data_IF_904704393437
#
_entry.id   IF_904704393437
#
_cell.length_a   1.000
_cell.length_b   1.000
_cell.length_c   1.000
_cell.angle_alpha   90.00
_cell.angle_beta   90.00
_cell.angle_gamma   90.00
#
_symmetry.space_group_name_H-M   'P 1'
#
loop_
_entity.id
_entity.type
_entity.pdbx_description
1 polymer ?
#
# COMPACT_ATOMS: atom_id res chain seq x y z
N UNK A 1 -4.57 -29.26 40.17
CA UNK A 1 -3.29 -28.51 40.01
C UNK A 1 -2.97 -29.33 38.97
N UNK A 2 -3.33 -28.11 37.78
CA UNK A 2 -2.73 -28.46 36.31
C UNK A 2 -1.53 -27.64 36.28
N UNK A 3 -0.76 -28.53 35.68
CA UNK A 3 0.86 -28.03 34.90
C UNK A 3 0.30 -26.63 34.15
N UNK A 4 1.19 -25.72 34.30
CA UNK A 4 1.09 -23.93 33.56
C UNK A 4 2.05 -24.53 32.56
N UNK A 5 1.52 -25.18 31.49
CA UNK A 5 2.40 -25.72 30.74
C UNK A 5 3.71 -24.46 30.79
N UNK A 6 5.01 -24.68 30.08
CA UNK A 6 6.12 -23.75 30.29
C UNK A 6 6.14 -23.10 29.44
N UNK A 7 5.99 -21.29 29.86
CA UNK A 7 5.85 -20.80 28.38
C UNK A 7 7.24 -20.60 27.89
N UNK A 8 7.22 -21.06 26.73
CA UNK A 8 8.32 -20.96 26.00
C UNK A 8 8.85 -19.96 25.94
N UNK A 9 10.72 -19.87 26.41
CA UNK A 9 11.12 -18.50 26.65
C UNK A 9 10.92 -17.66 25.09
N UNK A 10 10.73 -16.56 24.78
CA UNK A 10 10.65 -15.61 23.82
C UNK A 10 12.37 -15.27 22.82
N UNK A 11 12.31 -16.15 21.89
CA UNK A 11 13.32 -16.29 21.58
C UNK A 11 13.23 -15.18 20.36
N UNK A 12 14.16 -14.03 20.93
CA UNK A 12 14.50 -12.39 20.34
C UNK A 12 14.72 -12.49 18.81
N UNK A 13 15.76 -13.55 18.56
CA UNK A 13 16.64 -13.61 17.32
C UNK A 13 16.04 -14.43 16.12
N UNK A 14 15.39 -15.20 16.60
CA UNK A 14 14.05 -15.86 15.74
C UNK A 14 12.78 -14.54 15.38
N UNK A 15 12.46 -13.88 16.50
CA UNK A 15 11.14 -13.22 15.94
C UNK A 15 11.88 -12.14 15.08
N UNK A 16 13.81 -11.26 15.43
CA UNK A 16 13.94 -10.60 14.61
C UNK A 16 14.41 -10.91 13.03
N UNK A 17 14.40 -12.68 12.64
CA UNK A 17 14.85 -12.87 11.50
C UNK A 17 13.20 -12.97 10.88
N UNK A 18 12.41 -13.57 11.64
CA UNK A 18 10.72 -13.65 10.95
C UNK A 18 10.30 -12.00 10.51
N UNK A 19 10.59 -11.35 11.34
CA UNK A 19 10.28 -10.15 11.26
C UNK A 19 10.88 -9.19 9.98
N UNK A 20 11.99 -9.45 9.92
CA UNK A 20 12.99 -9.06 8.30
C UNK A 20 12.65 -9.84 7.40
N UNK A 21 11.90 -11.19 7.60
CA UNK A 21 11.67 -12.05 6.17
C UNK A 21 10.11 -11.64 6.05
N UNK A 22 9.37 -11.32 6.94
CA UNK A 22 7.53 -10.67 6.57
C UNK A 22 8.25 -9.21 6.18
N UNK A 23 8.61 -8.29 6.43
CA UNK A 23 9.20 -7.26 5.84
C UNK A 23 9.78 -7.25 4.62
N UNK A 24 10.55 -7.94 4.04
CA UNK A 24 11.33 -8.24 3.13
C UNK A 24 9.94 -8.59 1.48
N UNK A 25 9.80 -9.71 2.40
CA UNK A 25 8.06 -10.27 1.35
C UNK A 25 7.06 -9.24 1.01
N UNK A 26 6.96 -8.76 2.32
CA UNK A 26 5.64 -7.82 1.70
C UNK A 26 6.23 -6.22 1.20
N UNK A 27 7.63 -5.85 1.34
CA UNK A 27 7.64 -4.67 1.06
C UNK A 27 7.23 -4.42 -0.45
N UNK A 28 7.50 -4.85 -1.38
CA UNK A 28 7.39 -4.88 -2.93
C UNK A 28 5.85 -4.76 -3.09
N UNK A 29 4.55 -5.37 -2.62
CA UNK A 29 3.27 -5.79 -2.60
C UNK A 29 2.52 -4.22 -2.78
N UNK A 30 1.94 -3.75 -3.28
CA UNK A 30 1.44 -2.63 -3.64
C UNK A 30 -0.04 -2.40 -3.24
N UNK A 31 0.01 -2.23 -1.89
CA UNK A 31 -1.32 -2.34 -0.89
C UNK A 31 -1.69 -0.70 -1.02
N UNK A 32 -2.96 -1.07 -0.47
CA UNK A 32 -3.65 0.20 -0.44
C UNK A 32 -4.71 0.16 0.59
N UNK A 33 -5.83 0.63 0.97
CA UNK A 33 -7.10 0.53 1.69
C UNK A 33 -7.76 -0.83 1.31
N UNK A 34 -7.79 -0.80 0.29
CA UNK A 34 -8.49 -2.02 -0.90
C UNK A 34 -7.34 -2.69 -2.01
N UNK A 35 -7.78 -3.71 -2.63
CA UNK A 35 -7.20 -4.56 -3.50
C UNK A 35 -6.37 -5.58 -3.63
N UNK A 36 -5.97 -6.00 -4.51
CA UNK A 36 -5.47 -7.50 -4.40
C UNK A 36 -3.78 -7.46 -3.90
N UNK A 37 -3.41 -6.28 -3.67
CA UNK A 37 -1.88 -6.27 -3.21
C UNK A 37 -2.15 -6.48 -1.25
N UNK A 38 -3.30 -6.13 -0.76
CA UNK A 38 -3.91 -6.28 0.37
C UNK A 38 -4.01 -8.65 1.08
N UNK A 39 -4.50 -8.48 -0.59
CA UNK A 39 -5.01 -10.24 -0.16
C UNK A 39 -3.80 -10.63 -0.44
N UNK A 40 -2.72 -10.42 -1.68
CA UNK A 40 -1.38 -10.74 -1.44
C UNK A 40 -0.19 -11.44 -0.01
N UNK A 41 -0.58 -10.10 0.64
CA UNK A 41 -0.23 -9.50 1.47
C UNK A 41 -0.62 -10.63 2.66
N UNK A 42 -1.86 -10.75 2.74
CA UNK A 42 -2.27 -11.54 3.73
C UNK A 42 -2.36 -13.27 3.78
N UNK A 43 -2.38 -13.42 1.95
CA UNK A 43 -1.79 -14.75 1.98
C UNK A 43 -0.58 -15.04 2.48
N UNK A 44 0.36 -14.46 2.34
CA UNK A 44 1.74 -14.28 2.43
C UNK A 44 1.91 -14.59 4.34
N UNK A 45 1.22 -13.88 5.08
CA UNK A 45 0.99 -13.81 6.34
C UNK A 45 0.65 -15.52 7.20
N UNK A 46 -0.48 -15.86 6.06
CA UNK A 46 -0.82 -17.14 6.50
C UNK A 46 0.09 -18.16 6.75
N UNK A 47 1.38 -17.89 5.77
CA UNK A 47 2.30 -18.69 6.10
C UNK A 47 3.11 -18.59 7.55
N UNK A 48 3.01 -17.54 8.33
CA UNK A 48 3.53 -17.32 9.82
C UNK A 48 2.47 -17.41 11.31
N UNK A 49 1.16 -17.28 10.48
CA UNK A 49 0.17 -17.14 11.44
C UNK A 49 -0.87 -17.96 10.33
N UNK A 50 -1.23 -19.82 10.79
CA UNK A 50 -1.83 -19.96 9.91
C UNK A 50 -3.55 -19.91 10.09
N UNK A 51 -3.62 -19.42 11.39
CA UNK A 51 -5.19 -19.39 12.02
C UNK A 51 -5.32 -17.83 11.81
N UNK A 52 -4.76 -17.06 10.94
CA UNK A 52 -5.22 -15.87 10.16
C UNK A 52 -6.18 -16.31 8.94
N UNK A 53 -7.52 -15.44 9.38
CA UNK A 53 -8.24 -15.49 8.16
C UNK A 53 -8.78 -14.40 7.08
N UNK A 54 -8.88 -13.77 6.05
CA UNK A 54 -9.18 -13.16 4.89
C UNK A 54 -10.59 -12.75 5.07
N UNK A 55 -11.06 -11.50 6.08
CA UNK A 55 -12.34 -10.85 5.95
C UNK A 55 -12.59 -10.57 4.53
N UNK A 56 -13.53 -10.49 3.83
CA UNK A 56 -13.85 -9.26 2.95
C UNK A 56 -15.37 -8.82 3.64
N UNK A 57 -15.35 -7.60 3.17
CA UNK A 57 -16.39 -6.66 3.41
C UNK A 57 -16.95 -5.80 2.06
N UNK A 58 -17.84 -5.99 1.57
CA UNK A 58 -18.25 -5.31 0.47
C UNK A 58 -17.98 -3.75 -0.07
N UNK A 59 -17.91 -3.47 -0.89
CA UNK A 59 -17.73 -2.16 -1.26
C UNK A 59 -19.40 -1.35 -0.92
N UNK A 60 -19.65 -0.44 -0.80
CA UNK A 60 -20.99 0.13 0.17
C UNK A 60 -21.17 0.02 1.36
N UNK A 61 -20.89 -1.42 1.65
CA UNK A 61 -20.83 -1.73 3.50
C UNK A 61 -20.99 -0.23 4.31
N UNK A 62 -21.87 -0.10 5.13
CA UNK A 62 -22.34 0.62 5.84
C UNK A 62 -21.13 0.14 7.79
N UNK A 63 -20.43 0.85 7.78
CA UNK A 63 -19.14 0.51 9.10
C UNK A 63 -19.26 1.94 9.79
N UNK A 64 -20.15 2.09 11.03
CA UNK A 64 -20.78 3.49 11.75
C UNK A 64 -21.44 4.43 10.53
N UNK A 65 -20.14 5.63 10.82
CA UNK A 65 -19.98 6.53 9.93
C UNK A 65 -19.92 6.15 8.35
N UNK A 66 -18.74 5.61 8.27
CA UNK A 66 -17.98 5.29 7.65
C UNK A 66 -18.55 4.43 6.10
N UNK A 67 -18.37 4.72 5.26
CA UNK A 67 -19.08 3.60 3.61
C UNK A 67 -17.72 3.07 3.09
N UNK A 68 -17.54 1.74 3.25
CA UNK A 68 -16.54 0.79 2.69
C UNK A 68 -16.49 1.29 0.86
N UNK A 69 -15.40 1.83 0.52
CA UNK A 69 -14.79 2.45 -0.70
C UNK A 69 -14.78 1.43 -1.44
N UNK A 70 -15.25 1.88 -2.93
CA UNK A 70 -15.03 0.82 -3.72
C UNK A 70 -13.56 0.31 -3.85
N UNK A 71 -13.34 -0.57 -4.12
CA UNK A 71 -11.94 -1.34 -4.29
C UNK A 71 -11.28 -0.61 -5.90
N UNK A 72 -9.93 -0.21 -4.87
CA UNK A 72 -9.02 0.26 -6.10
C UNK A 72 -8.15 -1.40 -6.62
N UNK A 73 -7.91 -1.10 -8.26
CA UNK A 73 -7.31 -2.35 -8.63
C UNK A 73 -5.98 -1.10 -9.49
N UNK A 74 -4.89 -1.46 -8.97
CA UNK A 74 -3.60 -1.10 -10.35
C UNK A 74 -2.91 -1.78 -10.82
N UNK A 75 -2.77 -1.92 -12.10
CA UNK A 75 -2.24 -2.94 -13.10
C UNK A 75 -0.60 -2.01 -13.88
N UNK A 76 -0.47 -0.95 -13.75
CA UNK A 76 0.12 -0.42 -14.28
C UNK A 76 0.12 0.90 -14.39
N UNK A 77 1.74 2.00 -14.29
CA UNK A 77 1.53 3.06 -14.69
C UNK A 77 2.71 3.71 -14.93
N UNK A 78 2.88 5.09 -15.87
CA UNK A 78 3.61 5.03 -16.08
C UNK A 78 3.90 7.03 -16.70
N UNK A 79 5.23 7.90 -16.09
CA UNK A 79 5.00 9.17 -17.07
C UNK A 79 6.16 8.37 -17.53
N UNK A 80 5.91 9.06 -19.12
CA UNK A 80 7.12 9.47 -20.29
C UNK A 80 7.11 10.55 -20.85
N UNK A 81 8.67 11.31 -20.69
CA UNK A 81 9.03 12.69 -21.44
C UNK A 81 8.85 12.35 -22.95
N UNK A 82 8.83 14.21 -22.87
CA UNK A 82 9.00 14.58 -24.87
C UNK A 82 9.95 13.73 -25.62
N UNK A 83 10.78 13.15 -25.02
CA UNK A 83 12.18 12.50 -25.68
C UNK A 83 11.88 10.93 -25.27
N UNK A 84 10.63 10.39 -25.21
CA UNK A 84 10.02 9.10 -24.84
C UNK A 84 11.21 8.26 -23.74
N UNK A 85 11.68 9.51 -22.72
CA UNK A 85 12.72 9.24 -21.61
C UNK A 85 11.28 8.80 -20.38
N UNK A 86 11.45 7.57 -20.04
CA UNK A 86 10.80 7.02 -18.94
C UNK A 86 11.08 7.75 -17.47
N UNK A 87 10.49 8.69 -16.99
CA UNK A 87 10.61 9.67 -15.60
C UNK A 87 9.96 8.79 -14.49
N UNK A 88 8.68 8.26 -14.64
CA UNK A 88 8.40 7.41 -13.44
C UNK A 88 7.48 6.49 -13.95
N UNK A 89 7.84 5.17 -13.01
CA UNK A 89 7.54 3.65 -13.33
C UNK A 89 7.03 3.12 -12.28
N UNK A 90 5.90 2.39 -12.16
CA UNK A 90 4.84 2.13 -10.85
C UNK A 90 6.19 1.02 -10.86
N UNK A 91 6.65 -0.01 -11.84
CA UNK A 91 8.08 -0.98 -11.20
C UNK A 91 8.50 -0.34 -10.62
N UNK A 92 9.01 0.69 -10.75
CA UNK A 92 10.13 0.72 -9.55
C UNK A 92 9.89 1.04 -8.24
N UNK A 93 8.84 1.97 -7.96
CA UNK A 93 8.26 1.82 -6.84
C UNK A 93 6.58 2.13 -6.75
N UNK A 94 5.85 1.11 -5.97
CA UNK A 94 4.25 1.97 -5.63
C UNK A 94 4.72 3.07 -5.16
N UNK A 95 5.38 3.84 -4.52
CA UNK A 95 5.25 5.14 -4.16
C UNK A 95 5.05 6.41 -5.50
N UNK A 96 5.42 6.42 -6.49
CA UNK A 96 5.30 6.71 -7.80
C UNK A 96 4.13 7.22 -8.00
N UNK A 97 2.97 6.16 -7.57
CA UNK A 97 1.44 6.65 -8.45
C UNK A 97 1.16 7.02 -6.44
N UNK A 98 -0.45 8.23 -6.52
CA UNK A 98 -0.53 8.99 -5.53
C UNK A 98 -1.63 7.60 -5.50
N UNK A 99 -1.50 6.97 -3.98
CA UNK A 99 -2.78 5.62 -3.71
C UNK A 99 -4.21 6.09 -4.04
N UNK A 100 -5.25 5.42 -4.60
CA UNK A 100 -6.28 5.65 -5.16
C UNK A 100 -6.48 6.54 -6.39
N UNK A 101 -5.46 6.50 -6.83
CA UNK A 101 -5.56 6.95 -8.31
C UNK A 101 -6.87 6.81 -9.38
N UNK A 102 -7.28 7.71 -9.83
CA UNK A 102 -8.22 7.05 -11.02
C UNK A 102 -7.35 6.63 -12.28
N UNK A 103 -7.86 6.33 -13.36
CA UNK A 103 -7.23 5.61 -14.50
C UNK A 103 -6.93 6.92 -15.21
N UNK A 104 -6.12 6.76 -16.01
CA UNK A 104 -5.97 7.99 -17.31
C UNK A 104 -5.08 7.84 -18.27
N UNK A 105 -5.51 7.82 -19.26
CA UNK A 105 -4.63 7.53 -21.06
C UNK A 105 -4.12 8.82 -21.34
N UNK A 106 -3.34 9.83 -21.22
CA UNK A 106 -3.68 11.14 -21.72
C UNK A 106 -2.16 12.15 -22.07
N UNK A 107 -1.97 12.57 -23.18
CA UNK A 107 -1.06 13.77 -23.59
C UNK A 107 -1.19 14.55 -22.69
N UNK A 108 -0.06 15.77 -22.29
CA UNK A 108 -0.45 16.83 -21.82
C UNK A 108 0.68 17.89 -21.85
N UNK A 109 0.82 18.90 -22.07
CA UNK A 109 1.73 19.66 -21.53
C UNK A 109 2.44 19.39 -19.84
N UNK A 110 3.87 19.73 -20.08
CA UNK A 110 4.33 19.46 -18.33
C UNK A 110 3.37 20.81 -17.63
N UNK A 111 2.89 22.21 -18.11
CA UNK A 111 2.30 23.28 -17.35
C UNK A 111 1.06 22.50 -16.64
N UNK A 112 0.25 21.94 -17.62
CA UNK A 112 -1.02 21.05 -17.20
C UNK A 112 -0.94 19.75 -16.38
N UNK A 113 0.39 19.40 -16.49
CA UNK A 113 0.27 17.86 -15.90
C UNK A 113 1.16 18.33 -14.13
N UNK A 114 1.84 19.24 -14.09
CA UNK A 114 2.71 20.01 -12.97
C UNK A 114 1.77 19.77 -11.72
N UNK A 115 0.21 20.28 -11.32
CA UNK A 115 -0.85 20.23 -10.58
C UNK A 115 -0.99 18.76 -10.06
N UNK A 116 -0.32 17.54 -11.17
CA UNK A 116 -0.86 16.12 -10.96
C UNK A 116 1.12 15.49 -10.54
N UNK A 117 1.66 16.08 -10.42
CA UNK A 117 2.82 15.84 -9.63
C UNK A 117 3.63 16.52 -8.83
N UNK A 118 4.21 15.25 -7.52
CA UNK A 118 4.52 15.93 -6.32
C UNK A 118 5.56 15.40 -5.61
N UNK A 119 6.41 15.94 -4.87
CA UNK A 119 7.49 16.11 -4.76
C UNK A 119 7.82 16.69 -3.17
N UNK A 120 8.77 16.13 -2.65
CA UNK A 120 9.24 16.79 -1.63
C UNK A 120 11.09 18.14 -1.57
N UNK A 121 10.60 19.19 -1.54
CA UNK A 121 12.02 20.08 -1.86
C UNK A 121 13.12 19.57 -0.84
N UNK A 122 12.52 19.55 0.56
CA UNK A 122 13.22 19.40 1.28
C UNK A 122 13.84 17.86 1.70
N UNK A 123 13.64 16.96 0.86
CA UNK A 123 14.25 16.02 0.71
C UNK A 123 14.24 15.10 -0.34
N UNK A 124 15.05 15.90 -1.44
CA UNK A 124 14.99 15.88 -2.86
C UNK A 124 15.67 14.85 -3.75
N UNK A 125 15.50 13.29 -2.32
CA UNK A 125 15.82 12.53 -2.96
C UNK A 125 14.59 11.44 -3.15
N UNK A 126 14.11 11.70 -2.07
CA UNK A 126 12.65 11.01 -1.81
C UNK A 126 11.19 10.63 -2.33
N UNK A 127 10.77 9.58 -2.79
CA UNK A 127 9.75 9.86 -3.57
C UNK A 127 8.46 9.86 -2.27
N UNK A 128 7.81 10.99 -2.28
CA UNK A 128 6.84 11.51 -1.39
C UNK A 128 5.54 9.95 -1.34
N UNK A 129 4.89 9.57 -0.39
CA UNK A 129 3.95 8.72 -0.40
C UNK A 129 2.44 9.84 -0.11
N UNK A 130 1.95 9.62 -1.30
CA UNK A 130 0.70 10.61 -1.00
C UNK A 130 -0.65 9.21 -1.25
N UNK A 131 -2.38 9.91 -1.17
CA UNK A 131 -3.14 9.61 -1.43
C UNK A 131 -4.46 9.96 -1.30
N UNK A 132 -5.09 9.81 -2.40
CA UNK A 132 -6.84 10.06 -2.41
C UNK A 132 -7.96 9.28 -2.19
N UNK A 133 -7.72 8.75 -1.09
CA UNK A 133 -8.55 7.79 -0.58
C UNK A 133 -10.56 8.43 -1.34
N UNK A 134 -10.78 8.97 -0.53
CA UNK A 134 -12.17 9.31 -0.66
C UNK A 134 -12.66 11.03 -1.75
N UNK A 135 -11.55 11.45 -2.60
CA UNK A 135 -11.61 12.23 -3.71
C UNK A 135 -11.25 11.69 -4.67
N UNK A 136 -12.01 11.96 -5.78
CA UNK A 136 -11.75 11.12 -7.32
C UNK A 136 -10.04 12.27 -7.77
N UNK A 137 -9.47 11.90 -7.92
CA UNK A 137 -7.85 12.86 -8.25
C UNK A 137 -6.86 11.32 -8.85
N UNK A 138 -6.03 11.87 -9.74
CA UNK A 138 -4.97 10.93 -9.81
C UNK A 138 -3.47 11.77 -10.46
N UNK A 139 -2.58 11.38 -9.54
CA UNK A 139 -1.26 11.98 -9.82
C UNK A 139 -0.22 11.30 -9.73
N UNK A 140 1.53 11.60 -10.28
CA UNK A 140 2.42 10.94 -9.56
C UNK A 140 3.48 11.29 -8.67
N UNK A 141 4.14 10.42 -8.24
CA UNK A 141 4.89 11.22 -6.63
C UNK A 141 6.49 10.91 -7.44
N UNK A 142 7.48 11.68 -7.46
CA UNK A 142 9.23 11.56 -7.95
C UNK A 142 9.88 12.02 -6.88
N UNK A 143 11.04 11.93 -7.30
CA UNK A 143 12.12 12.94 -6.63
C UNK A 143 12.43 14.16 -6.72
N UNK A 144 12.19 15.17 -6.02
CA UNK A 144 12.09 17.01 -6.32
C UNK A 144 13.24 16.73 -7.14
N UNK A 145 14.45 16.16 -7.30
CA UNK A 145 15.67 16.43 -8.31
C UNK A 145 14.57 15.71 -9.70
N UNK A 146 14.67 14.85 -10.23
CA UNK A 146 13.91 14.62 -10.95
C UNK A 146 12.51 15.88 -11.49
N UNK A 147 11.44 16.02 -10.33
CA UNK A 147 10.49 17.07 -11.01
C UNK A 147 11.15 18.24 -11.42
N UNK A 148 12.50 19.27 -10.58
CA UNK A 148 12.95 20.16 -11.08
C UNK A 148 13.75 19.93 -12.43
N UNK A 149 14.10 18.67 -12.50
CA UNK A 149 15.00 18.49 -14.26
C UNK A 149 13.69 18.50 -15.57
N UNK A 150 12.32 18.40 -15.35
CA UNK A 150 11.45 18.07 -16.30
C UNK A 150 11.90 19.38 -17.18
N UNK A 151 11.91 18.27 -18.35
CA UNK A 151 11.77 19.66 -20.00
C UNK A 151 10.99 19.75 -20.33
N UNK A 152 10.71 21.15 -21.07
CA UNK A 152 9.55 21.75 -21.20
C UNK A 152 8.89 20.86 -22.57
N UNK A 153 7.40 19.96 -22.70
CA UNK A 153 7.10 19.48 -23.96
C UNK A 153 6.18 18.63 -23.48
N UNK A 154 5.53 17.97 -24.36
CA UNK A 154 4.28 16.71 -24.02
C UNK A 154 4.53 15.57 -23.65
N UNK A 155 4.21 15.34 -22.34
CA UNK A 155 4.23 13.82 -21.37
C UNK A 155 3.34 13.03 -21.79
N UNK A 156 3.15 11.79 -21.59
CA UNK A 156 2.16 10.75 -21.50
C UNK A 156 2.32 10.21 -20.11
N UNK A 157 1.17 10.81 -19.69
CA UNK A 157 0.75 10.31 -18.59
C UNK A 157 -0.32 9.11 -18.44
N UNK A 158 0.15 8.23 -18.05
CA UNK A 158 -0.41 6.68 -17.90
C UNK A 158 -0.71 6.06 -16.83
N UNK A 159 -2.01 5.78 -16.31
CA UNK A 159 -2.15 4.92 -15.19
C UNK A 159 -3.28 4.00 -15.43
N UNK A 160 -3.25 2.74 -15.52
CA UNK A 160 -3.97 2.20 -15.71
C UNK A 160 -4.78 1.14 -14.03
N UNK A 161 -5.37 2.27 -13.80
CA UNK A 161 -6.27 1.86 -12.39
C UNK A 161 -7.99 1.88 -12.88
N UNK A 162 -8.37 1.21 -12.10
CA UNK A 162 -10.09 1.33 -11.65
C UNK A 162 -10.69 0.91 -10.38
N UNK A 163 -11.74 1.54 -10.04
CA UNK A 163 -12.74 1.49 -9.01
C UNK A 163 -13.39 0.91 -9.10
N UNK A 164 -13.78 -0.35 -8.29
CA UNK A 164 -14.86 -1.15 -8.46
C UNK A 164 -15.75 -1.29 -7.36
N UNK A 165 -16.88 -0.79 -7.87
CA UNK A 165 -17.74 -0.65 -6.70
C UNK A 165 -18.61 -1.81 -6.13
N UNK A 166 -18.51 -2.75 -6.80
CA UNK A 166 -18.94 -4.63 -6.47
C UNK A 166 -17.19 -5.07 -6.05
N UNK A 167 -16.25 -4.96 -5.64
CA UNK A 167 -15.44 -5.31 -4.79
C UNK A 167 -15.38 -5.16 -3.84
N UNK A 168 -13.93 -5.24 -2.79
CA UNK A 168 -14.65 -5.32 -1.08
C UNK A 168 -13.03 -4.67 -0.49
N UNK A 169 -13.20 -4.72 0.87
CA UNK A 169 -12.16 -4.27 1.76
C UNK A 169 -11.74 -5.94 2.33
N UNK A 170 -10.47 -6.16 2.19
CA UNK A 170 -9.81 -6.93 2.98
C UNK A 170 -9.21 -6.86 4.01
N UNK A 171 -9.16 -7.57 5.38
CA UNK A 171 -8.84 -7.25 6.42
C UNK A 171 -8.20 -8.85 6.95
N UNK A 172 -7.46 -9.39 8.08
CA UNK A 172 -6.85 -10.06 8.52
C UNK A 172 -7.62 -10.22 9.92
N UNK A 173 -8.02 -11.00 10.57
CA UNK A 173 -8.30 -11.58 11.97
C UNK A 173 -7.94 -13.01 11.93
N UNK A 174 -7.54 -13.43 13.31
CA UNK A 174 -6.70 -14.03 14.05
C UNK A 174 -7.57 -14.35 15.33
N UNK A 175 -8.31 -15.33 15.91
CA UNK A 175 -7.92 -15.78 17.41
C UNK A 175 -7.56 -16.83 18.00
N UNK A 176 -6.90 -16.23 18.67
CA UNK A 176 -5.47 -17.26 19.30
C UNK A 176 -5.36 -17.64 20.90
N UNK A 177 -5.84 -18.39 21.18
CA UNK A 177 -6.16 -19.21 22.53
C UNK A 177 -7.44 -19.27 22.62
N UNK A 178 -7.85 -19.21 24.18
CA UNK A 178 -9.62 -19.25 24.82
C UNK A 178 -9.07 -18.36 25.96
N UNK A 179 -10.14 -17.75 26.51
CA UNK A 179 -9.64 -16.97 27.95
C UNK A 179 -10.65 -15.52 28.09
N UNK A 180 -10.88 -14.83 29.27
CA UNK A 180 -11.63 -14.08 29.05
C UNK A 180 -10.84 -13.22 30.24
N UNK A 181 -9.79 -11.47 30.24
CA UNK A 181 -10.81 -10.63 28.96
C UNK A 181 -9.96 -10.98 27.96
N UNK A 182 -10.56 -10.49 26.93
CA UNK A 182 -9.99 -10.57 25.74
C UNK A 182 -8.48 -9.66 25.28
N UNK A 183 -8.08 -9.77 24.44
CA UNK A 183 -6.89 -8.88 24.35
C UNK A 183 -6.43 -8.65 23.02
N UNK A 184 -6.60 -7.47 22.18
CA UNK A 184 -6.69 -7.16 21.19
C UNK A 184 -5.65 -6.18 20.85
N UNK A 185 -4.50 -7.24 19.88
CA UNK A 185 -3.60 -5.96 19.41
C UNK A 185 -3.58 -6.08 17.60
N UNK A 186 -3.55 -5.15 16.85
CA UNK A 186 -3.35 -4.72 15.84
C UNK A 186 -2.76 -4.11 14.98
N UNK A 187 -2.31 -4.27 13.91
CA UNK A 187 -1.32 -3.30 12.71
C UNK A 187 -2.31 -2.92 11.74
N UNK A 188 -2.17 -1.96 11.00
CA UNK A 188 -2.25 -1.39 9.52
C UNK A 188 -1.63 -1.96 8.58
N UNK A 189 -2.40 -2.32 7.20
CA UNK A 189 -0.93 -2.88 6.46
C UNK A 189 -1.55 -1.67 5.13
N UNK A 190 -2.27 -0.72 5.21
CA UNK A 190 -2.66 0.04 3.97
C UNK A 190 -1.00 0.44 3.30
N UNK A 191 -0.23 1.10 3.67
CA UNK A 191 0.79 1.45 3.12
C UNK A 191 1.38 0.37 2.38
N UNK A 192 2.02 0.99 0.96
CA UNK A 192 3.00 -0.10 -0.02
C UNK A 192 4.42 0.35 0.36
N UNK A 193 5.41 -0.27 0.20
CA UNK A 193 7.24 0.50 0.46
C UNK A 193 7.28 0.62 1.53
N UNK A 194 6.68 0.51 2.07
CA UNK A 194 7.04 1.39 3.50
C UNK A 194 7.64 0.42 4.59
N UNK A 195 8.90 0.42 5.07
CA UNK A 195 8.84 -0.71 6.32
C UNK A 195 8.55 -0.23 7.34
N UNK A 196 8.80 1.02 8.38
CA UNK A 196 8.83 1.08 8.94
C UNK A 196 7.33 1.61 9.57
N UNK A 197 6.61 2.61 8.89
CA UNK A 197 5.14 2.74 8.59
C UNK A 197 4.76 2.10 7.63
N UNK A 198 3.99 0.86 7.70
CA UNK A 198 3.80 0.09 8.90
C UNK A 198 3.65 -1.72 8.61
N UNK A 199 4.94 -1.82 8.00
CA UNK A 199 5.53 -3.42 7.86
C UNK A 199 5.75 -3.82 9.01
N UNK A 200 6.50 -2.84 10.03
CA UNK A 200 7.10 -2.96 10.80
C UNK A 200 6.06 -3.90 12.35
N UNK A 201 5.20 -3.05 11.76
CA UNK A 201 3.76 -3.25 12.83
C UNK A 201 3.35 -4.19 12.81
N UNK A 202 3.23 -4.83 11.45
CA UNK A 202 2.75 -5.79 10.63
C UNK A 202 3.49 -7.41 11.20
N UNK A 203 4.77 -6.71 11.13
CA UNK A 203 5.84 -8.15 11.64
C UNK A 203 6.18 -8.69 12.72
N UNK A 204 5.90 -7.37 13.71
CA UNK A 204 5.67 -7.33 15.20
C UNK A 204 4.77 -8.16 15.31
N UNK A 205 3.31 -8.05 15.18
CA UNK A 205 2.32 -8.82 15.23
C UNK A 205 2.27 -10.20 15.37
#
# INVERSE_FOLDING_TARGET
MSEMGSVREFDRERAARVAMEVISALFPTRRSITGDGNREALAMLRRHLPALQTVEVPSGSAAFDWTIPPEWKIRGARLTGPDGEVVVDLEDSPLHVVGYSTGVDAEMHLEELRPHLHSLPERPRAIPFRTSYYTRTWGFCLPHEKLAALKPGRYHAWIDAEHDDTGSLSYGEAVVGAGTPDVVVSAHMCHPAQANDNLSGVAVL
#
